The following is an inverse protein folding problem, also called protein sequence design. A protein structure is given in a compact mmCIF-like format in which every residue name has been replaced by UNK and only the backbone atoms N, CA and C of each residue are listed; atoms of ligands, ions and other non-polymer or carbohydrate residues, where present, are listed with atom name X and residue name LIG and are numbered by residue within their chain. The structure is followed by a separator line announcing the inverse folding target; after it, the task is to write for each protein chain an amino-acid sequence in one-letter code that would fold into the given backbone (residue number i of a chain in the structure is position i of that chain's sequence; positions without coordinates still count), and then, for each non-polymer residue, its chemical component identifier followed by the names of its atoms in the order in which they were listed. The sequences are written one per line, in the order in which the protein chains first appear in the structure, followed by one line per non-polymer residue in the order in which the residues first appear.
data_IF_306101799061
#
_entry.id   IF_306101799061
#
_cell.length_a   1.000
_cell.length_b   1.000
_cell.length_c   1.000
_cell.angle_alpha   90.00
_cell.angle_beta   90.00
_cell.angle_gamma   90.00
#
_symmetry.space_group_name_H-M   'P 1'
#
loop_
_entity.id
_entity.type
_entity.pdbx_description
1 polymer ?
#
# COMPACT_ATOMS: atom_id res chain seq x y z
N UNK A 1 26.21 -14.07 1.57
CA UNK A 1 26.32 -13.49 2.85
C UNK A 1 25.65 -14.68 4.17
N UNK A 2 26.57 -14.91 5.05
CA UNK A 2 26.11 -15.78 6.16
C UNK A 2 25.53 -14.71 7.07
N UNK A 3 24.29 -15.50 7.59
CA UNK A 3 23.22 -14.56 8.85
C UNK A 3 23.80 -15.74 10.02
N UNK A 4 24.16 -15.43 11.11
CA UNK A 4 24.47 -16.24 12.06
C UNK A 4 23.81 -15.85 13.20
N UNK A 5 23.33 -17.18 14.31
CA UNK A 5 22.28 -17.06 14.85
C UNK A 5 21.06 -16.64 15.34
N UNK A 6 20.61 -16.89 13.98
CA UNK A 6 18.80 -16.28 13.36
C UNK A 6 18.06 -17.04 14.42
N UNK A 7 16.86 -16.80 14.78
CA UNK A 7 16.19 -17.39 15.17
C UNK A 7 14.81 -17.02 14.02
N UNK A 8 14.11 -18.33 13.69
CA UNK A 8 12.72 -18.41 13.23
C UNK A 8 11.52 -18.39 13.75
N UNK A 9 10.71 -18.05 13.36
CA UNK A 9 9.21 -17.52 14.16
C UNK A 9 8.77 -18.62 14.83
N UNK A 10 9.02 -19.85 14.35
CA UNK A 10 8.59 -20.97 15.50
C UNK A 10 9.80 -21.10 16.58
N UNK A 11 10.78 -20.60 16.92
CA UNK A 11 11.90 -20.73 17.97
C UNK A 11 12.69 -21.17 17.40
N UNK A 12 12.94 -21.75 16.29
CA UNK A 12 14.32 -22.68 16.01
C UNK A 12 15.67 -21.39 15.44
N UNK A 13 16.97 -21.55 16.59
CA UNK A 13 17.67 -21.13 15.61
C UNK A 13 18.89 -21.75 15.17
N UNK A 14 18.76 -20.54 14.18
CA UNK A 14 19.73 -21.38 12.62
C UNK A 14 20.56 -20.20 12.08
N UNK A 15 22.07 -20.66 11.48
CA UNK A 15 22.23 -20.03 10.29
C UNK A 15 21.83 -20.18 9.11
N UNK A 16 21.68 -19.02 8.35
CA UNK A 16 21.84 -19.12 6.81
C UNK A 16 22.79 -18.36 6.09
N UNK A 17 22.61 -19.28 5.17
CA UNK A 17 23.62 -18.97 3.82
C UNK A 17 22.37 -17.96 2.88
N UNK A 18 22.81 -16.95 2.38
CA UNK A 18 22.02 -16.77 1.67
C UNK A 18 23.09 -15.83 0.36
N UNK A 19 22.50 -16.10 -0.92
CA UNK A 19 22.56 -15.22 -2.30
C UNK A 19 21.35 -14.41 -2.71
N UNK A 20 21.26 -14.75 -4.20
CA UNK A 20 19.82 -14.11 -4.44
C UNK A 20 18.77 -15.40 -3.88
N UNK A 21 19.18 -16.34 -3.48
CA UNK A 21 17.91 -17.65 -3.14
C UNK A 21 18.62 -17.50 -1.73
N UNK A 22 18.30 -18.71 -0.82
CA UNK A 22 18.78 -18.93 0.59
C UNK A 22 19.17 -20.31 0.13
N UNK A 23 20.80 -20.43 -0.12
CA UNK A 23 21.15 -21.52 -0.32
C UNK A 23 21.76 -22.45 0.83
N UNK A 24 21.73 -22.40 2.20
CA UNK A 24 21.72 -23.06 3.21
C UNK A 24 21.17 -22.72 4.11
N UNK A 25 20.38 -23.54 4.87
CA UNK A 25 19.71 -23.39 6.35
C UNK A 25 20.49 -24.71 7.21
N UNK A 26 21.02 -24.08 8.40
CA UNK A 26 21.55 -25.27 9.29
C UNK A 26 21.94 -24.91 10.67
N UNK A 27 22.88 -25.52 11.65
CA UNK A 27 23.13 -25.29 12.48
C UNK A 27 24.78 -24.97 12.90
N UNK A 28 25.39 -23.72 13.15
CA UNK A 28 26.61 -23.37 13.48
C UNK A 28 27.53 -23.95 11.86
N UNK A 29 27.28 -22.88 10.22
CA UNK A 29 27.53 -23.17 9.43
C UNK A 29 28.80 -22.35 9.44
N UNK A 30 29.92 -22.64 9.02
CA UNK A 30 31.33 -22.27 9.13
C UNK A 30 30.91 -20.71 7.80
N UNK A 31 31.90 -19.78 8.26
CA UNK A 31 32.02 -18.93 7.50
C UNK A 31 33.03 -18.99 6.26
N UNK A 32 32.49 -18.67 4.80
CA UNK A 32 33.45 -19.11 3.85
C UNK A 32 34.24 -18.17 3.44
N UNK A 33 35.90 -18.11 3.12
CA UNK A 33 36.56 -17.19 2.78
C UNK A 33 36.37 -15.73 1.79
N UNK A 34 35.98 -14.76 2.93
CA UNK A 34 35.71 -13.23 2.08
C UNK A 34 33.97 -13.66 1.57
N UNK A 35 32.95 -14.41 2.58
CA UNK A 35 31.73 -14.29 3.11
C UNK A 35 31.47 -13.64 4.11
N UNK A 36 30.94 -12.22 3.78
CA UNK A 36 29.75 -11.09 4.51
C UNK A 36 29.58 -11.69 5.43
N UNK A 37 29.63 -11.88 6.82
CA UNK A 37 28.77 -12.40 7.98
C UNK A 37 28.22 -11.62 8.90
N UNK A 38 27.11 -11.49 8.58
CA UNK A 38 25.88 -10.72 9.89
C UNK A 38 25.46 -11.59 10.67
N UNK A 39 25.59 -11.09 12.25
CA UNK A 39 25.40 -11.37 13.26
C UNK A 39 23.79 -11.28 13.76
N UNK A 40 22.75 -12.13 13.48
CA UNK A 40 21.49 -11.88 14.18
C UNK A 40 21.20 -11.66 15.76
N UNK A 41 22.61 -12.04 16.14
CA UNK A 41 22.59 -11.91 17.99
C UNK A 41 21.42 -12.81 18.82
N UNK A 42 20.93 -13.98 18.06
CA UNK A 42 19.44 -14.43 18.18
C UNK A 42 18.16 -13.95 18.20
N UNK A 43 17.99 -12.62 17.07
CA UNK A 43 17.25 -11.87 16.99
C UNK A 43 16.20 -12.78 15.85
N UNK A 44 14.86 -12.38 15.63
CA UNK A 44 14.01 -12.88 14.83
C UNK A 44 14.13 -12.97 12.91
N UNK A 45 14.67 -13.55 12.24
CA UNK A 45 15.19 -13.82 10.56
C UNK A 45 13.54 -14.16 10.03
N UNK A 46 13.21 -13.53 9.31
CA UNK A 46 11.84 -13.40 8.28
C UNK A 46 11.96 -13.59 7.00
N UNK A 47 11.59 -14.08 6.22
CA UNK A 47 11.23 -13.56 4.78
C UNK A 47 11.05 -12.18 5.14
N UNK A 48 11.69 -11.73 3.82
CA UNK A 48 11.48 -9.80 3.47
C UNK A 48 9.68 -9.71 3.43
N UNK A 49 9.51 -8.20 3.83
CA UNK A 49 7.98 -7.90 4.02
C UNK A 49 7.97 -7.65 2.31
N UNK A 50 6.64 -8.04 1.89
CA UNK A 50 6.35 -7.83 0.98
C UNK A 50 4.74 -6.18 0.65
N UNK A 51 4.88 -5.06 0.18
CA UNK A 51 3.68 -4.37 0.54
C UNK A 51 3.03 -5.01 -0.97
N UNK A 52 1.32 -5.52 -0.85
CA UNK A 52 1.12 -6.45 -1.85
C UNK A 52 0.17 -5.08 -2.60
N UNK A 53 0.05 -3.76 -1.78
CA UNK A 53 -0.74 -3.04 -3.26
C UNK A 53 0.01 -1.45 -2.04
N UNK A 54 0.65 -0.91 -3.28
CA UNK A 54 0.75 0.70 -3.21
C UNK A 54 0.95 1.43 -4.35
N UNK A 55 0.83 2.44 -4.46
CA UNK A 55 0.99 3.54 -6.11
C UNK A 55 2.34 4.14 -5.85
N UNK A 56 3.51 3.60 -6.24
CA UNK A 56 4.94 3.54 -6.47
C UNK A 56 5.46 5.37 -6.45
N UNK A 57 5.27 5.78 -7.63
CA UNK A 57 5.68 7.00 -8.01
C UNK A 57 4.60 8.06 -7.51
N UNK A 58 3.31 7.66 -6.88
CA UNK A 58 2.76 8.64 -6.36
C UNK A 58 2.93 8.59 -4.38
N UNK A 59 3.64 7.81 -4.27
CA UNK A 59 4.09 7.55 -2.67
C UNK A 59 5.77 8.15 -2.87
N UNK A 60 6.61 7.91 -3.75
CA UNK A 60 7.38 8.99 -4.31
C UNK A 60 7.48 10.39 -4.14
N UNK A 61 6.43 10.49 -4.84
CA UNK A 61 6.09 12.25 -4.98
C UNK A 61 5.53 12.62 -3.93
N UNK A 62 4.66 11.68 -2.77
CA UNK A 62 4.24 12.59 -1.43
C UNK A 62 5.51 12.73 -0.69
N UNK A 63 6.73 11.92 -1.04
CA UNK A 63 7.87 12.55 0.13
C UNK A 63 8.04 13.97 -0.12
N UNK A 64 8.09 14.66 -1.25
CA UNK A 64 7.86 15.94 -1.44
C UNK A 64 6.94 16.74 -1.41
N UNK A 65 5.68 16.41 -0.70
CA UNK A 65 4.44 17.13 -0.69
C UNK A 65 4.40 17.65 0.68
N UNK A 66 3.02 18.54 0.73
CA UNK A 66 3.10 19.22 1.74
C UNK A 66 1.49 18.17 1.86
N UNK A 67 1.39 17.55 3.74
CA UNK A 67 0.61 17.20 4.37
C UNK A 67 -0.30 17.96 4.69
N UNK A 68 -1.57 18.18 4.31
CA UNK A 68 -2.90 18.88 4.36
C UNK A 68 -3.65 18.44 4.83
N UNK A 69 -4.06 17.12 5.17
CA UNK A 69 -5.14 16.48 5.71
C UNK A 69 -4.72 16.16 7.19
N UNK A 70 -6.06 15.05 8.05
CA UNK A 70 -5.45 15.15 9.32
C UNK A 70 -4.91 13.48 9.24
N UNK A 71 -4.28 13.58 10.10
CA UNK A 71 -3.82 14.18 11.46
C UNK A 71 -2.99 14.94 11.73
N UNK A 72 -2.14 15.83 10.48
CA UNK A 72 -1.57 16.73 10.57
C UNK A 72 -2.08 18.15 10.62
N UNK A 73 -2.94 18.34 9.57
CA UNK A 73 -3.72 19.33 9.41
C UNK A 73 -4.98 18.86 9.65
N UNK A 74 -6.14 19.62 10.37
CA UNK A 74 -7.39 19.19 11.20
C UNK A 74 -8.63 20.22 11.23
N UNK A 75 -8.11 21.15 10.91
CA UNK A 75 -8.64 22.76 10.57
C UNK A 75 -8.11 23.72 9.82
N UNK A 76 -9.11 24.42 9.67
CA UNK A 76 -8.90 25.61 8.17
C UNK A 76 -7.92 26.61 8.76
N UNK A 77 -7.30 26.65 9.84
CA UNK A 77 -6.69 27.94 10.41
C UNK A 77 -5.07 27.28 9.90
N UNK A 78 -4.95 25.89 10.69
CA UNK A 78 -3.78 25.10 10.15
C UNK A 78 -3.57 25.10 8.73
N UNK A 79 -4.34 24.81 7.68
CA UNK A 79 -4.42 24.69 6.38
C UNK A 79 -3.95 25.69 5.54
N UNK A 80 -4.24 26.96 6.18
CA UNK A 80 -3.61 28.38 5.86
C UNK A 80 -2.41 28.63 5.88
N UNK A 81 -2.26 28.34 7.37
CA UNK A 81 -0.99 28.56 7.73
C UNK A 81 0.49 27.26 6.80
N UNK A 82 -0.30 26.12 6.90
CA UNK A 82 0.79 25.66 6.21
C UNK A 82 1.06 25.85 4.60
N UNK A 83 -0.28 26.38 3.98
CA UNK A 83 -0.06 26.86 2.33
C UNK A 83 0.35 28.45 1.80
N UNK A 84 0.10 29.13 3.04
CA UNK A 84 0.86 30.57 3.71
C UNK A 84 2.48 30.41 3.08
N UNK A 85 2.98 29.16 4.03
CA UNK A 85 4.50 29.63 4.95
C UNK A 85 5.10 28.60 3.86
N UNK A 86 4.12 27.82 2.53
CA UNK A 86 4.99 26.83 1.92
C UNK A 86 6.11 27.68 0.58
N UNK A 87 7.00 27.10 0.68
CA UNK A 87 8.13 27.52 -0.63
C UNK A 87 7.58 26.41 -1.68
N UNK A 88 7.86 27.38 -2.60
CA UNK A 88 7.46 26.40 -4.03
C UNK A 88 8.65 25.90 -4.22
N UNK A 89 8.43 24.45 -4.28
CA UNK A 89 9.73 23.62 -5.31
C UNK A 89 10.76 23.85 -6.52
N UNK A 90 11.12 23.40 -7.01
CA UNK A 90 12.07 23.75 -7.99
C UNK A 90 11.38 24.04 -9.40
N UNK A 91 10.08 23.68 -9.42
CA UNK A 91 9.46 23.59 -10.22
C UNK A 91 8.42 24.66 -10.52
N UNK A 92 8.24 24.94 -9.11
CA UNK A 92 7.87 26.78 -8.91
C UNK A 92 5.82 26.28 -8.54
N UNK A 93 5.78 24.85 -7.91
CA UNK A 93 4.73 24.61 -7.64
C UNK A 93 4.49 24.46 -6.16
N UNK A 94 3.74 24.67 -5.23
CA UNK A 94 2.93 24.19 -4.23
C UNK A 94 2.66 22.52 -4.37
N UNK A 95 2.70 21.98 -3.76
CA UNK A 95 2.22 20.32 -3.84
C UNK A 95 1.45 20.16 -2.88
N UNK A 96 0.81 19.60 -2.70
CA UNK A 96 0.01 19.53 -1.15
C UNK A 96 -0.84 18.13 -1.68
N UNK A 97 -0.83 16.94 -0.71
CA UNK A 97 -1.32 15.57 -0.43
C UNK A 97 -2.50 15.66 0.54
N UNK A 98 -3.26 14.40 0.59
CA UNK A 98 -3.85 14.26 1.71
C UNK A 98 -5.10 15.03 2.29
N UNK A 99 -5.81 16.07 1.38
CA UNK A 99 -6.71 17.01 1.61
C UNK A 99 -7.56 15.65 2.54
N UNK A 100 -8.67 16.47 3.28
CA UNK A 100 -10.24 15.91 3.66
C UNK A 100 -11.13 17.58 4.29
N UNK A 101 -12.10 17.03 4.07
CA UNK A 101 -13.70 18.25 3.62
C UNK A 101 -13.57 17.98 5.34
N UNK A 102 -13.40 17.25 6.41
CA UNK A 102 -13.08 17.85 7.64
C UNK A 102 -12.41 18.89 8.16
N UNK A 103 -11.44 18.92 7.53
CA UNK A 103 -10.42 20.57 7.57
C UNK A 103 -11.11 21.74 7.41
N UNK A 104 -11.75 22.13 5.92
CA UNK A 104 -11.66 23.36 5.70
C UNK A 104 -13.11 23.81 4.83
N UNK A 105 -13.86 22.28 4.77
CA UNK A 105 -14.96 22.22 4.13
C UNK A 105 -14.89 21.53 2.73
N UNK A 106 -15.42 21.98 1.19
CA UNK A 106 -15.33 21.83 0.12
C UNK A 106 -14.04 22.57 -0.21
N UNK A 107 -12.92 22.70 -0.74
CA UNK A 107 -12.13 23.43 -1.21
C UNK A 107 -12.70 23.47 -2.70
N UNK A 108 -11.95 24.84 -2.95
CA UNK A 108 -12.07 24.98 -5.14
C UNK A 108 -10.90 26.63 -5.04
N UNK A 109 -10.94 26.41 -6.20
CA UNK A 109 -10.34 27.21 -7.00
C UNK A 109 -10.15 28.80 -6.24
N UNK A 110 -11.01 29.34 -5.61
CA UNK A 110 -11.13 30.75 -5.06
C UNK A 110 -10.66 30.67 -3.60
N UNK A 111 -11.02 29.50 -2.71
CA UNK A 111 -10.17 29.11 -1.85
C UNK A 111 -8.90 29.21 -1.69
N UNK A 112 -8.52 28.56 -2.68
CA UNK A 112 -6.78 28.58 -2.66
C UNK A 112 -6.28 30.04 -3.19
N UNK A 113 -6.73 30.47 -3.79
CA UNK A 113 -6.28 32.11 -4.54
C UNK A 113 -6.60 32.93 -3.30
N UNK A 114 -7.03 33.12 -2.39
CA UNK A 114 -7.78 33.45 -1.21
C UNK A 114 -6.26 33.07 -0.03
N UNK A 115 -6.24 32.02 -0.11
CA UNK A 115 -4.75 32.20 0.61
C UNK A 115 -2.89 31.81 -0.09
N UNK A 116 -3.11 31.96 -1.47
CA UNK A 116 -1.81 31.58 -2.39
C UNK A 116 -2.03 31.90 -3.65
N UNK A 117 -2.06 33.38 -3.91
CA UNK A 117 -2.90 33.87 -5.56
C UNK A 117 -2.18 34.17 -6.68
N UNK A 118 0.04 33.73 -6.09
CA UNK A 118 0.15 33.96 -7.52
C UNK A 118 1.14 33.16 -7.57
N UNK A 119 1.25 32.17 -6.43
CA UNK A 119 1.74 30.46 -6.82
C UNK A 119 1.47 29.44 -7.17
N UNK A 120 1.43 28.85 -8.38
CA UNK A 120 0.51 27.70 -8.71
C UNK A 120 0.54 26.30 -7.47
N UNK A 121 -0.61 26.13 -6.63
CA UNK A 121 -0.88 25.47 -5.86
C UNK A 121 -1.64 24.24 -6.87
N UNK A 122 -1.31 23.53 -5.96
CA UNK A 122 -2.13 22.10 -6.28
C UNK A 122 -2.38 21.12 -4.91
N UNK A 123 -3.81 20.92 -4.78
CA UNK A 123 -4.07 20.18 -3.68
C UNK A 123 -4.62 18.53 -3.78
N UNK A 124 -4.60 17.50 -3.49
CA UNK A 124 -4.86 16.16 -3.84
C UNK A 124 -5.38 15.75 -2.22
N UNK A 125 -6.82 15.52 -2.58
CA UNK A 125 -7.91 14.94 -1.67
C UNK A 125 -7.26 13.29 -1.46
N UNK A 126 -7.75 13.24 -0.12
CA UNK A 126 -7.01 11.94 0.15
C UNK A 126 -7.57 10.51 -0.37
N UNK A 127 -8.29 10.64 -1.03
CA UNK A 127 -9.21 9.48 -2.07
C UNK A 127 -7.85 9.48 -3.35
N UNK A 128 -7.06 10.07 -3.46
CA UNK A 128 -6.30 10.59 -4.61
C UNK A 128 -6.95 10.15 -5.82
N UNK A 129 -8.54 10.53 -5.65
CA UNK A 129 -9.69 10.76 -7.38
C UNK A 129 -10.02 12.09 -7.48
N UNK A 130 -9.40 13.06 -6.39
CA UNK A 130 -10.04 14.31 -6.39
C UNK A 130 -8.75 15.91 -6.64
N UNK A 131 -8.78 16.52 -7.12
CA UNK A 131 -7.59 17.29 -7.35
C UNK A 131 -8.16 18.89 -7.02
N UNK A 132 -7.70 19.79 -6.35
CA UNK A 132 -8.03 21.19 -6.57
C UNK A 132 -6.98 22.35 -6.66
N UNK A 133 -6.97 22.84 -7.80
CA UNK A 133 -5.95 24.02 -8.50
C UNK A 133 -6.13 25.40 -7.85
N UNK A 134 -5.01 25.99 -7.65
CA UNK A 134 -6.00 27.38 -7.82
C UNK A 134 -5.83 27.81 -9.32
N UNK A 135 -6.22 29.55 -9.30
CA UNK A 135 -5.88 29.99 -10.74
C UNK A 135 -4.84 30.49 -11.41
N UNK A 136 -3.47 30.19 -10.45
CA UNK A 136 -2.19 30.20 -11.24
C UNK A 136 -1.89 28.97 -11.65
N UNK A 137 -2.55 27.99 -10.78
CA UNK A 137 -2.43 26.22 -11.55
C UNK A 137 -2.58 26.16 -12.81
N UNK A 138 -4.27 26.63 -12.73
CA UNK A 138 -4.96 26.44 -13.62
C UNK A 138 -4.54 26.96 -15.32
N UNK A 139 -4.22 28.23 -14.89
CA UNK A 139 -3.66 28.95 -16.17
C UNK A 139 -2.17 27.97 -16.75
N UNK A 140 -1.27 27.36 -15.83
CA UNK A 140 0.01 26.65 -16.00
C UNK A 140 -0.26 25.18 -16.55
N UNK A 141 -1.59 24.71 -16.68
CA UNK A 141 -2.15 23.56 -17.18
C UNK A 141 -3.17 24.01 -18.27
N UNK A 142 -3.13 25.18 -18.58
CA UNK A 142 -4.24 25.22 -19.86
C UNK A 142 -5.59 25.41 -19.95
N UNK A 143 -5.99 25.52 -18.19
CA UNK A 143 -7.86 25.53 -17.82
C UNK A 143 -7.83 26.52 -17.02
N UNK A 144 -7.46 27.99 -17.55
CA UNK A 144 -7.40 28.97 -16.86
C UNK A 144 -9.14 29.63 -16.62
N UNK A 145 -10.21 29.17 -17.36
CA UNK A 145 -11.35 29.08 -17.53
C UNK A 145 -12.02 28.77 -16.57
N UNK A 146 -11.18 27.32 -15.90
CA UNK A 146 -12.29 26.09 -15.44
C UNK A 146 -12.88 26.91 -14.07
N UNK A 147 -14.32 26.58 -13.49
CA UNK A 147 -14.88 27.33 -12.75
C UNK A 147 -14.15 27.35 -11.46
N UNK A 148 -14.19 26.13 -10.94
CA UNK A 148 -14.01 25.84 -9.57
C UNK A 148 -12.75 25.05 -9.43
N UNK A 149 -11.97 24.93 -9.95
CA UNK A 149 -10.85 24.08 -9.98
C UNK A 149 -10.94 23.04 -9.67
N UNK A 150 -11.79 22.30 -9.48
CA UNK A 150 -12.18 20.78 -8.83
C UNK A 150 -11.83 19.98 -9.98
N UNK A 151 -10.79 18.99 -10.28
CA UNK A 151 -10.35 18.47 -11.59
C UNK A 151 -10.30 16.43 -10.92
N UNK A 152 -11.03 15.83 -11.95
CA UNK A 152 -10.90 14.18 -11.17
C UNK A 152 -9.44 13.55 -11.66
N UNK A 153 -9.13 13.08 -10.92
CA UNK A 153 -7.61 11.95 -11.73
C UNK A 153 -7.65 11.51 -12.60
N UNK A 154 -9.35 11.12 -13.05
CA UNK A 154 -9.20 9.77 -14.68
C UNK A 154 -9.82 11.44 -15.46
N UNK A 155 -9.41 12.45 -15.51
CA UNK A 155 -9.74 13.33 -16.62
C UNK A 155 -8.28 13.32 -17.32
N UNK A 156 -8.21 13.11 -18.13
CA UNK A 156 -7.04 12.85 -19.12
C UNK A 156 -5.91 14.53 -19.59
N UNK A 157 -7.47 15.62 -19.49
CA UNK A 157 -7.10 16.60 -20.15
C UNK A 157 -5.98 17.42 -19.54
N UNK A 158 -5.69 17.55 -17.83
CA UNK A 158 -4.99 17.82 -17.24
C UNK A 158 -3.95 17.09 -16.64
N UNK A 159 -4.23 16.34 -16.75
CA UNK A 159 -3.81 15.18 -15.46
C UNK A 159 -2.36 14.36 -16.81
N UNK A 160 -2.39 14.90 -17.66
CA UNK A 160 -1.27 14.89 -18.82
C UNK A 160 -0.54 16.34 -19.03
N UNK A 161 -1.66 17.27 -19.08
CA UNK A 161 -0.74 18.99 -19.27
C UNK A 161 0.42 19.53 -17.63
N UNK A 162 -0.09 18.05 -16.51
CA UNK A 162 0.14 18.11 -15.30
C UNK A 162 1.95 17.63 -15.89
N UNK A 163 3.14 18.50 -15.10
CA UNK A 163 4.52 18.44 -15.22
C UNK A 163 4.34 17.28 -14.07
N UNK A 164 5.25 16.19 -14.96
CA UNK A 164 5.49 15.12 -13.90
C UNK A 164 7.10 15.61 -13.32
N UNK A 165 6.96 15.35 -12.09
CA UNK A 165 8.32 15.79 -11.57
C UNK A 165 9.18 14.36 -11.75
N UNK A 166 10.88 14.58 -11.55
CA UNK A 166 11.51 13.17 -11.33
C UNK A 166 11.22 12.76 -9.75
N UNK A 167 10.67 11.71 -9.11
CA UNK A 167 10.48 11.23 -8.09
C UNK A 167 11.76 10.82 -7.52
N UNK A 168 12.22 10.99 -6.18
CA UNK A 168 13.68 10.34 -5.69
C UNK A 168 12.91 9.07 -5.34
N UNK A 169 13.15 8.07 -5.89
CA UNK A 169 12.90 6.54 -5.94
C UNK A 169 13.97 6.36 -5.04
N UNK A 170 15.34 6.49 -4.97
CA UNK A 170 16.17 6.52 -3.49
C UNK A 170 15.46 6.65 -2.55
N UNK A 171 15.38 7.69 -2.22
CA UNK A 171 14.39 8.17 -0.64
C UNK A 171 13.36 7.33 -0.37
N UNK A 172 13.00 7.18 -1.46
CA UNK A 172 11.40 6.06 -1.04
C UNK A 172 11.78 4.47 -0.95
N UNK A 173 12.95 3.74 -1.62
CA UNK A 173 13.62 2.90 -1.25
C UNK A 173 14.39 2.35 -0.21
N UNK A 174 15.14 4.16 0.34
CA UNK A 174 15.51 3.75 1.71
C UNK A 174 14.65 3.34 2.74
N UNK A 175 13.31 4.29 2.78
CA UNK A 175 12.45 4.42 3.85
C UNK A 175 11.95 2.70 3.78
N UNK A 176 11.09 2.25 2.88
CA UNK A 176 10.95 1.07 2.64
C UNK A 176 11.62 0.05 3.35
N UNK A 177 12.60 0.11 2.80
CA UNK A 177 14.38 -0.96 3.37
C UNK A 177 14.43 -0.94 4.77
N UNK A 178 14.07 0.49 5.51
CA UNK A 178 14.22 0.87 6.60
C UNK A 178 13.04 -0.19 7.84
N UNK A 179 12.06 -0.38 7.16
CA UNK A 179 11.26 -0.70 7.66
C UNK A 179 10.68 -2.39 7.47
N UNK A 180 11.77 -2.90 6.72
CA UNK A 180 11.85 -4.46 5.90
C UNK A 180 11.58 -5.00 5.39
N UNK A 181 10.64 -4.23 4.34
CA UNK A 181 10.48 -4.16 2.86
C UNK A 181 11.52 -4.43 2.10
N UNK A 182 11.33 -5.56 1.19
CA UNK A 182 12.33 -5.84 0.20
C UNK A 182 11.32 -6.14 -1.11
N UNK A 183 9.91 -6.04 -1.35
CA UNK A 183 9.09 -6.52 -2.47
C UNK A 183 8.14 -4.95 -2.24
N UNK A 184 7.64 -4.89 -3.62
CA UNK A 184 5.98 -4.12 -3.61
C UNK A 184 5.73 -4.43 -4.70
N UNK A 185 4.69 -4.21 -4.76
CA UNK A 185 2.86 -4.55 -5.42
C UNK A 185 2.72 -2.81 -6.51
N UNK A 186 3.09 -2.40 -7.13
CA UNK A 186 2.13 -0.94 -7.59
C UNK A 186 0.78 -1.50 -7.87
N UNK A 187 -0.19 -0.72 -7.73
CA UNK A 187 -1.59 -1.14 -7.79
C UNK A 187 -2.00 0.43 -8.31
N UNK A 188 -1.41 1.07 -9.20
CA UNK A 188 -2.04 1.88 -9.96
C UNK A 188 -2.93 1.63 -11.46
N UNK A 189 -3.29 1.46 -11.82
CA UNK A 189 -4.82 1.03 -13.04
C UNK A 189 -4.03 1.29 -14.23
N UNK A 190 -3.79 2.36 -14.62
CA UNK A 190 -3.51 2.89 -16.01
C UNK A 190 -1.75 3.40 -16.13
N UNK A 191 -1.08 2.18 -15.05
CA UNK A 191 0.50 2.24 -14.93
C UNK A 191 1.09 2.26 -16.98
N UNK A 192 1.12 3.48 -17.11
CA UNK A 192 1.71 2.99 -18.92
C UNK A 192 2.92 1.77 -18.56
N UNK A 193 3.33 1.33 -19.82
CA UNK A 193 4.31 0.78 -20.43
C UNK A 193 5.74 1.33 -20.10
N UNK A 194 6.04 2.88 -21.01
CA UNK A 194 7.03 3.61 -20.50
C UNK A 194 7.14 3.73 -18.74
N UNK A 195 6.09 3.71 -18.40
CA UNK A 195 6.20 4.03 -16.77
C UNK A 195 6.79 3.03 -16.01
N UNK A 196 6.62 1.63 -16.05
CA UNK A 196 6.78 0.65 -15.76
C UNK A 196 7.87 0.57 -16.15
N UNK A 197 8.72 0.33 -17.53
CA UNK A 197 9.70 0.69 -17.84
C UNK A 197 11.04 1.33 -16.82
N UNK A 198 10.51 2.24 -16.82
CA UNK A 198 11.50 3.35 -15.84
C UNK A 198 11.67 2.85 -14.79
N UNK A 199 10.27 2.25 -14.26
CA UNK A 199 10.39 1.81 -12.55
C UNK A 199 11.44 0.21 -12.59
N UNK A 200 11.57 -0.43 -13.53
CA UNK A 200 12.04 -1.74 -13.36
C UNK A 200 14.10 -0.92 -14.05
N UNK A 201 13.65 0.22 -15.06
CA UNK A 201 15.33 0.75 -14.98
C UNK A 201 15.75 1.17 -13.65
N UNK A 202 14.90 1.75 -13.02
CA UNK A 202 15.68 2.24 -11.65
C UNK A 202 15.65 1.24 -10.67
N UNK A 203 14.86 0.41 -10.56
CA UNK A 203 15.26 -1.07 -10.11
C UNK A 203 16.91 -1.57 -10.67
N UNK A 204 16.99 -1.53 -11.47
CA UNK A 204 18.02 -2.80 -11.88
C UNK A 204 19.24 -1.82 -11.95
N UNK A 205 19.39 -0.11 -12.06
CA UNK A 205 20.44 0.43 -11.57
C UNK A 205 20.75 0.88 -10.08
N UNK A 206 19.51 0.22 -9.30
CA UNK A 206 19.79 0.06 -7.82
C UNK A 206 19.43 1.37 -6.64
N UNK A 207 18.76 2.17 -7.94
CA UNK A 207 18.34 3.60 -7.71
C UNK A 207 16.74 2.87 -6.36
N UNK A 208 15.97 1.82 -6.73
CA UNK A 208 15.16 1.30 -6.14
C UNK A 208 15.92 0.07 -5.91
N UNK A 209 15.60 -0.52 -4.47
CA UNK A 209 16.55 -1.93 -4.06
C UNK A 209 15.04 -3.00 -3.71
N UNK A 210 13.92 -2.73 -3.59
CA UNK A 210 12.73 -3.52 -3.52
C UNK A 210 12.41 -4.18 -4.95
N UNK A 211 12.13 -5.23 -4.83
CA UNK A 211 11.56 -5.94 -6.00
C UNK A 211 9.91 -5.24 -6.15
N UNK A 212 10.20 -5.19 -7.25
CA UNK A 212 8.70 -4.51 -8.24
C UNK A 212 7.87 -5.21 -9.10
N UNK A 213 6.56 -4.84 -8.58
CA UNK A 213 5.44 -6.49 -9.51
C UNK A 213 4.68 -5.02 -9.43
N UNK A 214 3.74 -5.28 -10.52
CA UNK A 214 2.65 -4.44 -11.36
C UNK A 214 1.45 -5.21 -11.46
N UNK A 215 0.36 -4.53 -11.29
CA UNK A 215 -0.62 -4.84 -11.29
C UNK A 215 -1.46 -4.66 -12.81
N UNK A 216 -1.25 -3.39 -13.56
CA UNK A 216 -1.20 -3.02 -14.71
C UNK A 216 -0.57 -3.54 -15.47
N UNK A 217 -1.66 -4.35 -16.76
CA UNK A 217 -2.78 -3.58 -17.34
C UNK A 217 -3.94 -4.38 -16.66
N UNK A 218 -3.83 -4.86 -15.69
CA UNK A 218 -5.28 -6.31 -14.91
C UNK A 218 -5.58 -5.43 -14.27
N UNK A 219 -5.24 -4.07 -13.83
CA UNK A 219 -6.10 -3.33 -12.15
C UNK A 219 -7.20 -2.34 -13.33
N UNK A 220 -8.22 -2.43 -12.06
CA UNK A 220 -9.47 -1.62 -13.10
C UNK A 220 -9.84 -1.05 -11.32
N UNK A 221 -10.34 0.53 -11.55
CA UNK A 221 -11.18 1.46 -10.62
C UNK A 221 -12.57 1.19 -10.57
N UNK A 222 -13.23 0.71 -10.16
CA UNK A 222 -14.35 1.06 -10.26
C UNK A 222 -15.24 2.19 -9.42
N UNK A 223 -16.29 2.82 -10.51
CA UNK A 223 -16.56 4.40 -9.75
C UNK A 223 -18.34 4.01 -9.49
N UNK A 224 -18.69 4.43 -8.31
CA UNK A 224 -20.20 3.70 -7.62
C UNK A 224 -20.96 4.40 -8.34
N UNK A 225 -21.15 5.94 -9.30
CA UNK A 225 -22.09 6.45 -10.04
C UNK A 225 -21.87 5.69 -11.19
N UNK A 226 -21.13 5.06 -11.25
CA UNK A 226 -21.22 4.52 -12.95
C UNK A 226 -20.68 3.11 -12.75
N UNK A 227 -21.62 1.91 -12.54
CA UNK A 227 -21.20 0.52 -12.28
C UNK A 227 -21.95 -0.45 -13.51
N UNK A 228 -21.48 -0.61 -14.40
CA UNK A 228 -21.51 -1.06 -15.21
C UNK A 228 -20.94 -2.72 -15.63
N UNK A 229 -21.76 -3.18 -15.08
CA UNK A 229 -21.95 -5.04 -14.86
C UNK A 229 -21.15 -6.04 -16.49
N UNK A 230 -21.73 -5.52 -17.73
CA UNK A 230 -21.88 -6.10 -18.68
C UNK A 230 -20.32 -5.72 -19.48
N UNK A 231 -20.18 -4.15 -19.14
CA UNK A 231 -18.57 -3.66 -19.47
C UNK A 231 -17.47 -4.61 -18.75
N UNK A 232 -17.86 -4.67 -16.93
CA UNK A 232 -16.79 -5.51 -16.14
C UNK A 232 -16.66 -7.07 -16.98
N UNK A 233 -17.60 -7.17 -16.84
CA UNK A 233 -17.60 -8.76 -17.51
C UNK A 233 -16.95 -9.05 -18.71
N UNK A 234 -17.23 -8.45 -19.65
CA UNK A 234 -16.60 -8.13 -20.95
C UNK A 234 -14.66 -7.86 -20.76
N UNK A 235 -14.88 -7.08 -20.27
CA UNK A 235 -13.10 -6.80 -19.42
C UNK A 235 -12.16 -7.96 -19.05
N UNK A 236 -13.10 -8.39 -17.76
CA UNK A 236 -12.56 -9.48 -17.27
C UNK A 236 -12.50 -10.70 -18.30
N UNK A 237 -13.41 -11.09 -19.15
CA UNK A 237 -13.57 -11.96 -20.30
C UNK A 237 -12.25 -11.96 -21.08
N UNK A 238 -11.91 -10.53 -21.59
CA UNK A 238 -10.56 -9.89 -22.29
C UNK A 238 -9.61 -10.40 -21.53
N UNK A 239 -9.29 -10.33 -20.33
CA UNK A 239 -8.13 -10.51 -19.81
C UNK A 239 -7.43 -11.72 -19.76
N UNK A 240 -8.81 -12.52 -19.25
CA UNK A 240 -8.54 -13.62 -19.00
C UNK A 240 -8.38 -14.98 -20.15
N UNK A 241 -8.72 -14.20 -21.73
CA UNK A 241 -8.74 -14.66 -22.16
C UNK A 241 -7.00 -14.75 -23.21
N UNK A 242 -6.38 -13.85 -22.79
CA UNK A 242 -5.00 -13.72 -22.74
C UNK A 242 -3.93 -14.17 -20.96
N UNK A 243 -4.70 -15.06 -20.40
CA UNK A 243 -3.94 -15.39 -19.16
C UNK A 243 -3.54 -14.63 -18.31
N UNK A 244 -4.23 -13.30 -18.17
CA UNK A 244 -4.02 -12.12 -17.70
C UNK A 244 -4.87 -12.26 -16.27
N UNK A 245 -4.41 -12.11 -14.69
CA UNK A 245 -4.81 -11.80 -13.63
C UNK A 245 -5.60 -10.72 -13.40
N UNK A 246 -6.39 -10.52 -12.93
CA UNK A 246 -7.75 -8.85 -12.42
C UNK A 246 -7.10 -8.53 -11.10
N UNK A 247 -7.60 -7.40 -10.75
CA UNK A 247 -7.39 -6.83 -9.28
C UNK A 247 -8.37 -5.57 -9.75
N UNK A 248 -9.71 -6.12 -8.83
CA UNK A 248 -10.39 -4.72 -9.01
C UNK A 248 -10.27 -3.79 -7.17
N UNK A 249 -10.13 -3.32 -7.72
CA UNK A 249 -10.70 -1.92 -6.48
C UNK A 249 -12.22 -1.54 -5.65
N UNK A 250 -12.15 -2.48 -4.83
CA UNK A 250 -13.62 -2.65 -4.34
C UNK A 250 -13.33 -1.53 -2.92
N UNK A 251 -14.12 -0.66 -2.43
CA UNK A 251 -14.15 0.10 -1.35
C UNK A 251 -15.61 -0.22 -0.81
N UNK A 252 -16.53 -0.10 -2.44
CA UNK A 252 -18.00 -0.20 -1.46
C UNK A 252 -18.56 -1.78 -1.61
N UNK A 253 -20.13 -1.81 -0.66
CA UNK A 253 -20.47 -2.60 -0.87
C UNK A 253 -21.12 -3.09 -2.43
N UNK A 254 -21.40 -2.17 -2.67
CA UNK A 254 -21.83 -2.38 -4.55
C UNK A 254 -20.49 -2.78 -5.55
N UNK A 255 -19.92 -2.14 -5.11
CA UNK A 255 -18.07 -2.20 -6.40
C UNK A 255 -18.23 -3.67 -6.07
N UNK A 256 -18.19 -4.25 -4.61
CA UNK A 256 -17.55 -5.75 -4.60
C UNK A 256 -18.75 -6.46 -5.29
N UNK A 257 -19.88 -6.18 -5.04
CA UNK A 257 -20.85 -7.03 -5.33
C UNK A 257 -21.57 -7.19 -7.18
N UNK A 258 -21.03 -6.37 -7.71
CA UNK A 258 -21.09 -6.11 -9.04
C UNK A 258 -19.57 -6.95 -9.55
N UNK A 259 -19.02 -6.44 -8.73
CA UNK A 259 -17.33 -7.29 -9.73
C UNK A 259 -17.23 -9.00 -8.93
N UNK A 260 -18.41 -9.43 -8.10
CA UNK A 260 -18.35 -10.93 -7.83
C UNK A 260 -18.94 -11.14 -8.89
N UNK A 261 -20.27 -10.29 -9.13
CA UNK A 261 -21.48 -10.72 -10.54
C UNK A 261 -20.45 -10.51 -11.76
N UNK A 262 -19.57 -10.14 -11.83
CA UNK A 262 -19.30 -10.28 -13.41
C UNK A 262 -18.05 -11.45 -13.09
N UNK A 263 -16.95 -11.43 -12.23
CA UNK A 263 -16.33 -12.69 -11.96
C UNK A 263 -17.46 -14.05 -12.11
N UNK A 264 -18.42 -14.35 -11.31
CA UNK A 264 -19.86 -15.46 -12.03
C UNK A 264 -19.63 -15.52 -13.58
N UNK A 265 -19.76 -14.15 -14.06
CA UNK A 265 -20.29 -14.31 -15.60
C UNK A 265 -19.47 -15.00 -16.32
N UNK A 266 -17.64 -14.22 -15.91
CA UNK A 266 -16.10 -14.58 -16.87
C UNK A 266 -15.73 -15.71 -16.47
N UNK A 267 -15.74 -16.50 -15.35
CA UNK A 267 -15.04 -17.06 -14.40
C UNK A 267 -14.02 -16.50 -13.93
N UNK A 268 -13.18 -17.36 -13.18
CA UNK A 268 -12.30 -16.48 -12.00
C UNK A 268 -10.84 -17.16 -12.82
N UNK A 269 -9.61 -16.47 -12.92
CA UNK A 269 -8.50 -16.72 -12.92
C UNK A 269 -7.69 -17.19 -11.64
N UNK A 270 -6.61 -18.33 -11.35
CA UNK A 270 -6.64 -18.71 -9.87
C UNK A 270 -5.92 -17.34 -9.02
N UNK A 271 -5.39 -16.11 -10.21
CA UNK A 271 -4.28 -14.95 -9.39
C UNK A 271 -5.25 -13.90 -9.37
N UNK A 272 -6.50 -13.96 -9.00
CA UNK A 272 -7.18 -12.95 -9.13
C UNK A 272 -7.73 -12.21 -8.00
N UNK A 273 -7.62 -10.95 -7.91
CA UNK A 273 -7.61 -10.38 -6.55
C UNK A 273 -8.58 -9.30 -6.46
N UNK A 274 -9.20 -9.26 -5.43
CA UNK A 274 -9.83 -8.04 -4.72
C UNK A 274 -9.10 -7.14 -3.95
N UNK A 275 -9.07 -6.00 -4.29
CA UNK A 275 -8.56 -4.78 -3.66
C UNK A 275 -9.23 -4.33 -2.95
N UNK A 276 -8.52 -3.69 -1.50
CA UNK A 276 -9.26 -3.41 -0.36
C UNK A 276 -10.14 -4.02 0.14
N UNK A 277 -11.65 -4.37 -0.26
CA UNK A 277 -12.59 -5.04 0.19
C UNK A 277 -13.26 -4.54 1.29
N UNK A 278 -13.30 -3.16 1.30
CA UNK A 278 -13.74 -2.45 3.07
C UNK A 278 -14.62 -2.79 3.37
N UNK A 279 -15.80 -2.74 2.56
CA UNK A 279 -17.03 -3.58 3.09
C UNK A 279 -17.60 -4.46 2.63
N UNK A 280 -17.70 -5.88 3.41
CA UNK A 280 -18.02 -7.07 2.66
C UNK A 280 -19.33 -7.64 3.49
N UNK A 281 -20.36 -7.64 2.72
CA UNK A 281 -21.60 -7.89 2.81
C UNK A 281 -21.58 -9.25 3.39
N UNK A 282 -22.59 -10.39 4.63
CA UNK A 282 -22.06 -11.50 4.75
C UNK A 282 -22.14 -12.24 4.10
N UNK A 283 -23.34 -11.99 3.30
CA UNK A 283 -23.52 -12.97 1.75
C UNK A 283 -22.56 -13.27 0.55
N UNK A 284 -21.68 -11.96 1.08
CA UNK A 284 -20.59 -12.14 -0.17
C UNK A 284 -19.24 -13.07 -0.19
N UNK A 285 -19.32 -13.63 1.50
CA UNK A 285 -18.11 -14.13 2.20
C UNK A 285 -18.41 -15.50 1.21
N UNK A 286 -19.35 -16.58 1.07
CA UNK A 286 -19.27 -17.79 0.19
C UNK A 286 -19.37 -17.31 -1.32
N UNK A 287 -19.50 -16.06 -1.92
CA UNK A 287 -19.11 -15.89 -3.21
C UNK A 287 -17.72 -15.62 -3.18
N UNK A 288 -17.02 -15.12 -2.38
CA UNK A 288 -15.64 -14.60 -2.75
C UNK A 288 -15.03 -15.76 -2.43
N UNK A 289 -15.30 -16.82 -1.66
CA UNK A 289 -14.46 -18.41 -1.23
C UNK A 289 -14.93 -19.27 -2.61
N UNK A 290 -16.29 -19.13 -3.11
CA UNK A 290 -16.35 -20.10 -4.38
C UNK A 290 -15.81 -19.79 -5.60
N UNK A 291 -14.96 -18.23 -5.36
CA UNK A 291 -14.02 -17.93 -7.07
C UNK A 291 -13.03 -18.12 -6.51
N UNK A 292 -12.66 -18.60 -5.48
CA UNK A 292 -11.47 -18.86 -5.30
C UNK A 292 -10.41 -17.43 -5.18
N UNK A 293 -10.92 -16.10 -4.86
CA UNK A 293 -10.39 -14.97 -5.45
C UNK A 293 -8.92 -14.27 -4.61
N UNK A 294 -8.30 -13.64 -4.41
CA UNK A 294 -7.68 -13.34 -3.23
C UNK A 294 -7.88 -11.94 -2.92
N UNK A 295 -7.92 -11.51 -1.30
CA UNK A 295 -8.46 -10.46 -0.84
C UNK A 295 -6.83 -9.50 -0.27
N UNK A 296 -6.61 -8.46 -1.12
CA UNK A 296 -5.66 -7.51 -0.84
C UNK A 296 -6.20 -6.32 0.33
N UNK A 297 -6.15 -6.30 1.28
CA UNK A 297 -6.77 -5.53 2.32
C UNK A 297 -5.93 -4.56 3.06
N UNK A 298 -6.37 -3.40 3.94
CA UNK A 298 -5.84 -2.61 4.37
C UNK A 298 -6.29 -1.77 5.90
N UNK A 299 -5.92 -3.02 6.94
CA UNK A 299 -6.44 -2.58 7.86
C UNK A 299 -5.77 -1.68 8.78
N UNK A 300 -5.09 -0.57 8.53
CA UNK A 300 -4.20 0.46 9.12
C UNK A 300 -5.59 1.44 8.70
N UNK A 301 -6.78 1.65 7.97
CA UNK A 301 -7.63 2.76 7.73
C UNK A 301 -8.55 2.24 9.19
N UNK A 302 -8.46 1.37 9.65
CA UNK A 302 -9.31 1.35 10.65
C UNK A 302 -8.89 2.21 11.90
N UNK A 303 -7.21 2.23 11.78
CA UNK A 303 -6.53 3.18 12.80
C UNK A 303 -6.62 4.75 12.69
N UNK A 304 -6.32 4.88 11.18
CA UNK A 304 -6.04 6.08 10.55
C UNK A 304 -7.43 7.04 10.50
N UNK A 305 -8.86 5.91 9.92
CA UNK A 305 -10.38 6.69 9.60
C UNK A 305 -11.17 5.98 10.46
N UNK A 306 -10.77 5.85 11.28
CA UNK A 306 -11.92 4.52 12.29
C UNK A 306 -13.01 5.58 12.66
N UNK A 307 -12.90 6.41 13.42
CA UNK A 307 -13.61 7.39 14.08
C UNK A 307 -15.02 8.09 12.55
N UNK A 308 -14.36 8.12 11.91
CA UNK A 308 -14.84 9.14 10.64
C UNK A 308 -15.93 7.35 10.17
N UNK A 309 -15.26 6.48 10.27
CA UNK A 309 -16.50 5.22 9.78
C UNK A 309 -17.50 5.08 10.94
N UNK A 310 -17.11 5.53 12.27
CA UNK A 310 -18.44 5.25 13.11
C UNK A 310 -19.36 6.48 13.18
N UNK A 311 -18.52 7.53 12.78
CA UNK A 311 -19.35 9.24 12.73
C UNK A 311 -20.29 8.72 11.36
N UNK A 312 -19.89 8.33 10.08
CA UNK A 312 -20.36 8.46 8.63
C UNK A 312 -21.55 7.25 8.26
N UNK A 313 -20.95 5.99 8.59
CA UNK A 313 -21.34 4.59 7.96
C UNK A 313 -22.72 4.13 9.26
N UNK A 314 -23.88 3.74 8.70
CA UNK A 314 -24.57 3.50 9.62
C UNK A 314 -24.15 2.40 10.31
N UNK A 315 -24.84 2.56 11.83
CA UNK A 315 -24.24 1.04 13.12
C UNK A 315 -24.28 -0.20 12.30
N UNK A 316 -25.68 -0.08 12.12
CA UNK A 316 -25.54 -1.67 11.36
C UNK A 316 -24.31 -2.30 10.32
N UNK A 317 -23.85 -1.34 9.38
CA UNK A 317 -23.11 -2.01 8.62
C UNK A 317 -21.54 -1.87 9.13
N UNK A 318 -21.42 -1.01 10.64
CA UNK A 318 -19.95 -1.55 11.16
C UNK A 318 -19.31 -2.96 11.19
N UNK A 319 -20.37 -3.83 11.27
CA UNK A 319 -20.09 -5.23 11.14
C UNK A 319 -19.67 -5.66 9.82
N UNK A 320 -19.43 -4.57 8.86
CA UNK A 320 -18.79 -5.40 7.21
C UNK A 320 -17.56 -4.53 7.28
N UNK A 321 -17.33 -3.57 7.80
CA UNK A 321 -15.85 -2.65 7.86
C UNK A 321 -14.84 -3.52 7.46
N UNK A 322 -13.64 -4.08 6.80
CA UNK A 322 -12.47 -3.93 6.36
C UNK A 322 -12.19 -5.67 7.44
N UNK A 323 -12.72 -6.69 7.23
CA UNK A 323 -12.98 -8.00 7.80
C UNK A 323 -12.19 -8.98 7.72
N UNK A 324 -10.80 -8.69 8.04
CA UNK A 324 -9.77 -9.69 8.05
C UNK A 324 -10.12 -10.84 8.27
N UNK A 325 -10.80 -11.25 9.65
CA UNK A 325 -11.09 -12.30 10.32
C UNK A 325 -12.05 -13.51 9.82
N UNK A 326 -13.05 -12.66 9.60
CA UNK A 326 -14.48 -13.44 8.73
C UNK A 326 -13.76 -13.92 7.13
N UNK A 327 -13.35 -13.36 7.02
CA UNK A 327 -12.80 -13.55 5.65
C UNK A 327 -11.82 -14.73 5.58
N UNK A 328 -10.67 -14.41 6.98
CA UNK A 328 -10.45 -16.21 7.02
C UNK A 328 -11.13 -17.41 7.19
N UNK A 329 -11.88 -17.08 8.34
CA UNK A 329 -12.62 -18.19 8.58
C UNK A 329 -13.82 -18.60 7.57
N UNK A 330 -13.93 -18.06 6.30
CA UNK A 330 -14.86 -18.03 4.95
C UNK A 330 -13.73 -18.87 3.86
N UNK A 331 -12.29 -18.89 4.48
CA UNK A 331 -11.36 -19.40 3.84
C UNK A 331 -10.71 -18.94 2.53
N UNK A 332 -10.76 -17.32 2.75
CA UNK A 332 -10.66 -16.59 1.62
C UNK A 332 -9.08 -16.24 1.68
N UNK A 333 -8.33 -16.36 0.56
CA UNK A 333 -6.93 -16.18 0.44
C UNK A 333 -7.17 -14.20 1.33
N UNK A 334 -5.86 -14.19 2.09
CA UNK A 334 -5.84 -12.65 2.04
C UNK A 334 -4.60 -12.11 2.32
N UNK A 335 -4.11 -11.17 2.12
CA UNK A 335 -2.79 -10.69 2.33
C UNK A 335 -2.97 -9.29 2.65
N UNK A 336 -2.16 -8.38 3.29
CA UNK A 336 -1.88 -7.33 3.73
C UNK A 336 -1.16 -6.01 2.96
N UNK A 337 -1.60 -4.44 3.39
CA UNK A 337 -0.80 -3.62 2.27
C UNK A 337 -0.86 -2.55 2.83
N UNK A 338 0.05 -1.33 2.76
CA UNK A 338 -0.52 -0.10 3.42
C UNK A 338 -1.16 0.87 2.76
N UNK A 339 -1.51 0.76 1.05
CA UNK A 339 -2.05 1.41 0.34
C UNK A 339 -1.19 2.99 0.32
N UNK A 340 0.35 2.85 0.64
CA UNK A 340 0.71 4.10 0.14
C UNK A 340 0.73 4.88 -0.82
N UNK A 341 0.56 6.46 -1.18
CA UNK A 341 0.76 7.41 -0.36
C UNK A 341 -0.90 7.50 0.91
N UNK A 342 -1.82 6.88 0.23
CA UNK A 342 -3.09 6.68 0.64
C UNK A 342 -3.16 6.30 2.42
N UNK A 343 -2.45 5.79 2.87
CA UNK A 343 -1.97 5.11 4.24
C UNK A 343 -0.97 5.73 4.25
N UNK A 344 -0.37 5.46 5.61
CA UNK A 344 0.67 6.06 6.11
C UNK A 344 2.45 5.29 5.66
N UNK A 345 1.96 4.15 5.13
CA UNK A 345 3.07 3.18 4.33
C UNK A 345 3.78 2.41 5.14
N UNK A 346 3.60 2.28 6.50
CA UNK A 346 4.30 1.25 7.59
C UNK A 346 3.67 -0.04 7.73
N UNK A 347 4.00 -0.82 7.56
CA UNK A 347 3.55 -2.09 7.23
C UNK A 347 2.98 -3.05 8.75
N UNK A 348 4.27 -2.43 9.60
CA UNK A 348 3.92 -2.95 11.35
C UNK A 348 2.67 -1.58 11.61
N UNK A 349 2.04 -1.24 11.56
CA UNK A 349 1.11 -0.43 12.00
C UNK A 349 0.07 -0.87 11.28
N UNK A 350 0.41 -1.39 10.16
CA UNK A 350 -1.11 -1.92 9.51
C UNK A 350 -1.19 -3.62 10.04
N UNK A 351 -0.33 -4.22 10.40
CA UNK A 351 -0.28 -5.38 11.69
C UNK A 351 -0.78 -5.17 12.79
N UNK A 352 -0.78 -3.84 13.45
CA UNK A 352 -1.02 -3.28 14.82
C UNK A 352 -2.48 -2.91 14.92
N UNK A 353 -3.16 -2.66 13.79
CA UNK A 353 -4.43 -1.86 13.14
C UNK A 353 -5.16 -3.35 12.86
N UNK A 354 -4.47 -4.71 12.15
CA UNK A 354 -5.00 -5.71 12.35
C UNK A 354 -5.42 -6.44 13.70
N UNK A 355 -4.80 -6.75 14.48
CA UNK A 355 -4.59 -7.05 15.83
C UNK A 355 -5.68 -5.94 16.59
N UNK A 356 -5.46 -5.12 16.87
CA UNK A 356 -5.81 -4.34 17.79
C UNK A 356 -7.21 -3.49 17.42
N UNK A 357 -7.02 -3.28 15.98
CA UNK A 357 -8.68 -2.61 15.30
C UNK A 357 -8.73 -1.03 16.22
N UNK A 358 -8.05 -0.39 17.07
CA UNK A 358 -8.46 0.53 17.72
C UNK A 358 -8.12 1.90 17.05
N UNK A 359 -9.29 2.28 16.71
CA UNK A 359 -9.28 4.17 16.25
C UNK A 359 -8.30 5.17 16.72
N UNK A 360 -8.03 6.56 16.01
CA UNK A 360 -7.48 7.17 16.38
C UNK A 360 -7.85 7.65 17.68
N UNK A 361 -9.24 7.69 18.17
CA UNK A 361 -9.97 8.51 19.30
C UNK A 361 -10.43 7.41 20.48
N UNK A 362 -9.82 6.27 20.14
CA UNK A 362 -9.57 5.27 21.02
C UNK A 362 -10.23 3.94 21.09
N UNK A 363 -11.48 4.07 20.36
CA UNK A 363 -12.56 3.04 20.41
C UNK A 363 -12.24 1.73 19.13
N UNK A 364 -12.22 0.59 19.45
CA UNK A 364 -12.50 -0.44 19.27
C UNK A 364 -13.17 -0.58 17.92
N UNK A 365 -12.62 -0.61 16.68
CA UNK A 365 -13.65 -0.56 15.65
C UNK A 365 -14.51 -2.25 15.18
N UNK A 366 -15.60 -2.53 15.50
CA UNK A 366 -15.68 -4.37 14.83
C UNK A 366 -14.55 -5.47 15.91
N UNK A 367 -14.72 -5.48 16.93
CA UNK A 367 -13.50 -6.22 17.82
C UNK A 367 -13.59 -8.00 17.23
N UNK A 368 -14.49 -8.25 16.77
CA UNK A 368 -14.99 -9.89 16.13
C UNK A 368 -13.92 -9.66 14.86
N UNK A 369 -13.14 -8.85 14.26
CA UNK A 369 -12.78 -9.32 13.11
C UNK A 369 -10.86 -8.90 13.59
N UNK A 370 -10.54 -8.61 14.57
CA UNK A 370 -9.11 -9.03 15.17
C UNK A 370 -8.79 -9.72 15.12
N UNK A 371 -7.75 -10.16 14.33
CA UNK A 371 -6.72 -11.50 14.09
C UNK A 371 -5.11 -11.87 15.12
N UNK A 372 -4.97 -12.33 15.15
CA UNK A 372 -3.27 -12.41 15.85
C UNK A 372 -2.23 -12.32 15.44
N UNK A 373 -1.55 -11.72 15.85
CA UNK A 373 -0.19 -10.79 15.44
C UNK A 373 0.84 -11.81 14.84
N UNK A 374 0.10 -13.09 14.79
CA UNK A 374 1.26 -14.04 13.83
C UNK A 374 0.88 -14.42 12.58
N UNK A 375 -0.90 -13.97 12.92
CA UNK A 375 -1.77 -14.06 11.41
C UNK A 375 -1.34 -12.99 10.45
N UNK A 376 -1.22 -11.51 11.22
CA UNK A 376 -1.32 -10.60 10.43
C UNK A 376 0.74 -10.22 10.22
N UNK A 377 1.40 -10.26 10.79
CA UNK A 377 2.81 -10.60 10.31
C UNK A 377 3.35 -11.27 8.84
N UNK A 378 2.34 -12.94 8.79
CA UNK A 378 2.64 -13.91 7.75
C UNK A 378 1.63 -13.63 6.79
N UNK A 379 0.93 -12.37 6.42
CA UNK A 379 0.12 -12.01 5.17
C UNK A 379 1.24 -10.80 4.80
N UNK A 380 2.32 -10.18 5.28
CA UNK A 380 3.12 -9.45 4.45
C UNK A 380 4.14 -10.48 3.99
N UNK A 381 4.27 -11.57 4.44
CA UNK A 381 5.14 -12.92 3.68
C UNK A 381 4.83 -12.95 2.26
N UNK A 382 3.67 -13.41 2.08
CA UNK A 382 2.97 -13.64 0.42
C UNK A 382 4.33 -13.35 -0.56
N UNK A 383 3.79 -14.44 -1.54
CA UNK A 383 4.58 -14.25 -3.05
C UNK A 383 3.70 -13.34 -3.34
N UNK A 384 4.93 -12.27 -4.15
CA UNK A 384 4.18 -11.47 -5.31
C UNK A 384 2.55 -11.56 -5.83
N UNK A 385 2.69 -12.62 -6.78
CA UNK A 385 1.66 -13.18 -7.55
C UNK A 385 0.59 -13.80 -6.69
N UNK A 386 1.22 -14.43 -5.53
CA UNK A 386 -0.34 -15.10 -5.11
C UNK A 386 -0.03 -14.61 -3.75
N UNK A 387 -0.37 -13.61 -3.01
CA UNK A 387 0.15 -13.02 -2.01
C UNK A 387 -0.71 -13.75 -0.51
N UNK A 388 -1.68 -14.64 -0.78
CA UNK A 388 -2.30 -15.31 0.24
C UNK A 388 -1.75 -16.56 0.70
N UNK A 389 -0.53 -16.77 -0.38
CA UNK A 389 0.79 -18.10 0.11
C UNK A 389 1.97 -17.31 0.82
N UNK A 390 2.41 -17.58 2.02
CA UNK A 390 3.32 -17.14 3.03
C UNK A 390 4.88 -17.88 1.97
N UNK A 391 5.76 -17.01 1.68
CA UNK A 391 7.30 -17.44 1.95
C UNK A 391 7.88 -18.01 3.59
N UNK A 392 8.51 -18.43 3.05
CA UNK A 392 9.58 -19.32 4.02
C UNK A 392 10.99 -19.16 3.95
N UNK A 393 11.54 -19.17 5.46
CA UNK A 393 13.05 -19.18 5.38
C UNK A 393 13.83 -20.37 4.95
N UNK A 394 14.09 -21.06 3.54
CA UNK A 394 14.57 -22.36 3.74
C UNK A 394 15.18 -22.47 2.42
N UNK A 395 15.83 -23.13 2.00
CA UNK A 395 16.67 -23.44 0.89
C UNK A 395 15.58 -23.49 -0.79
N UNK A 396 15.78 -22.35 -1.41
CA UNK A 396 15.87 -21.83 -2.30
C UNK A 396 14.28 -20.96 -2.56
N UNK A 397 14.24 -21.07 -0.94
CA UNK A 397 13.32 -19.30 -1.13
C UNK A 397 13.87 -18.25 -1.68
N UNK A 398 13.57 -17.01 -1.86
CA UNK A 398 14.06 -15.78 -2.56
C UNK A 398 15.15 -15.19 -1.61
N UNK A 399 16.48 -14.65 -1.75
CA UNK A 399 17.42 -14.35 -0.48
C UNK A 399 16.92 -13.25 0.33
N UNK A 400 15.69 -12.95 0.08
CA UNK A 400 14.76 -11.70 0.46
C UNK A 400 14.74 -11.70 2.07
N UNK A 401 15.00 -11.37 2.74
CA UNK A 401 15.11 -11.53 4.53
C UNK A 401 14.81 -9.82 5.44
N UNK A 402 14.01 -9.89 5.92
CA UNK A 402 14.43 -9.42 7.03
C UNK A 402 14.40 -9.69 8.56
N UNK A 403 15.58 -9.25 9.09
CA UNK A 403 16.40 -9.60 10.29
C UNK A 403 15.85 -8.41 11.48
N UNK A 404 15.71 -8.53 11.96
CA UNK A 404 15.02 -8.23 13.32
C UNK A 404 16.03 -8.69 14.57
N UNK A 405 15.98 -7.18 15.64
CA UNK A 405 16.96 -7.33 16.68
C UNK A 405 16.73 -8.23 17.73
N UNK A 406 15.27 -8.37 18.13
CA UNK A 406 14.53 -9.13 19.07
C UNK A 406 14.43 -9.93 18.75
N UNK A 407 13.60 -10.69 19.87
CA UNK A 407 13.04 -12.76 20.12
C UNK A 407 11.37 -12.66 19.13
N UNK A 408 10.81 -13.39 18.57
CA UNK A 408 9.79 -13.91 17.82
C UNK A 408 9.13 -13.76 18.87
N UNK A 409 8.47 -13.89 19.97
CA UNK A 409 7.79 -13.33 20.94
C UNK A 409 7.80 -11.98 21.19
N UNK A 410 8.75 -11.41 21.11
CA UNK A 410 8.97 -9.65 21.42
C UNK A 410 8.21 -9.30 20.43
N UNK A 411 8.98 -9.48 19.05
CA UNK A 411 8.54 -8.99 17.49
C UNK A 411 7.12 -9.31 17.45
N UNK A 412 6.52 -10.54 18.26
CA UNK A 412 5.31 -10.61 17.46
C UNK A 412 4.43 -9.78 18.90
N UNK A 413 5.08 -9.21 20.05
CA UNK A 413 4.03 -8.17 20.76
C UNK A 413 3.95 -7.01 20.64
N UNK A 414 4.92 -6.89 19.84
CA UNK A 414 5.43 -5.05 19.54
C UNK A 414 4.54 -4.78 17.98
N UNK A 415 5.17 -5.70 17.14
CA UNK A 415 4.93 -5.49 15.59
C UNK A 415 5.21 -4.25 15.50
N UNK A 416 6.74 -3.77 15.88
CA UNK A 416 7.10 -2.56 15.27
C UNK A 416 8.45 -1.92 14.37
N UNK A 417 8.55 -1.09 13.52
CA UNK A 417 9.22 -0.80 12.41
C UNK A 417 10.48 -0.51 12.84
N UNK A 418 11.17 -0.42 14.56
CA UNK A 418 11.90 -0.19 15.36
C UNK A 418 13.07 -1.16 15.62
N UNK A 419 12.36 -2.36 15.59
CA UNK A 419 13.38 -4.01 15.57
C UNK A 419 13.44 -4.27 14.20
N UNK A 420 13.72 -3.43 13.16
CA UNK A 420 14.31 -3.78 12.20
C UNK A 420 16.00 -4.02 12.07
N UNK A 421 16.64 -4.41 12.10
CA UNK A 421 18.56 -4.62 12.34
C UNK A 421 18.34 -4.39 11.23
N UNK A 422 18.14 -5.27 9.94
CA UNK A 422 18.36 -5.07 8.90
C UNK A 422 17.45 -5.72 7.99
N UNK A 423 17.79 -5.37 6.56
CA UNK A 423 17.02 -5.57 5.27
C UNK A 423 17.77 -6.26 3.91
N UNK A 424 17.45 -7.65 4.19
CA UNK A 424 18.44 -7.95 3.03
C UNK A 424 17.60 -8.53 1.81
N UNK A 425 18.23 -7.36 0.53
CA UNK A 425 17.97 -8.14 -0.90
C UNK A 425 18.52 -9.14 -1.87
N UNK A 426 18.59 -10.15 -2.40
CA UNK A 426 18.81 -11.00 -3.36
C UNK A 426 20.59 -11.07 -2.08
N UNK A 427 20.33 -11.82 -1.27
CA UNK A 427 21.33 -11.72 -0.24
C UNK A 427 22.23 -10.43 0.17
N UNK A 428 21.65 -9.36 -0.66
CA UNK A 428 23.00 -8.03 -0.22
C UNK A 428 22.11 -7.28 0.91
N UNK A 429 22.98 -6.69 1.93
CA UNK A 429 22.20 -5.98 2.86
C UNK A 429 21.97 -4.49 2.22
N UNK A 430 20.10 -4.45 2.32
CA UNK A 430 20.15 -3.05 1.90
C UNK A 430 20.20 -2.13 2.79
N UNK A 431 19.57 -2.26 3.66
CA UNK A 431 19.37 -1.74 4.43
C UNK A 431 20.05 -1.99 6.14
N UNK A 432 20.49 -1.49 7.13
CA UNK A 432 21.31 -1.96 8.38
C UNK A 432 21.01 -0.69 9.63
N UNK A 433 20.65 -1.49 10.56
CA UNK A 433 20.06 -0.15 11.77
C UNK A 433 21.88 0.13 12.15
N UNK A 434 21.80 1.33 12.52
CA UNK A 434 22.89 1.95 13.43
C UNK A 434 23.28 1.17 14.86
#
# INVERSE_FOLDING_TARGET
MLIQRATLLDGAMVDIRVGARVDEVGDNLAARRGETVFDAGGGTVLPGLHDHHMHLRSAAAALDSLRVGPPIVVTKNQLAQVLWNALPGPDGWIRAVGYHESVAGELDRRSLDALVPDIPVRVQHRSGALWTLNSAALRRVGMAEHQDGRLRSSDRVWSEALQRRDSDLGELSRRLTAVGVTGVTDATPDLGADDMVSLLVAHRRGEFRPQVRFLSPGKKILQDDFLDLDALTEWITDQHRDDRPIAVHCVTAAQLVVTIAALHAAGSHRRDRIEHAAVVPDDSLTDLTDLGVTVVTQPNFVAERGDQYLAQVPAAEHGQLWRVASLLEAKVGVALSTDMPFGCGDPWAVMRAAVHRTTLGGAVLNANECISARTALTMFLGWPDEPGRARAVDVGQPGDLCVLTESPTVVLAELDASLVAATIIAGDIAYAAE
#
